data_IF_548807441916
#
_entry.id   IF_548807441916
#
_cell.length_a   1.000
_cell.length_b   1.000
_cell.length_c   1.000
_cell.angle_alpha   90.00
_cell.angle_beta   90.00
_cell.angle_gamma   90.00
#
_symmetry.space_group_name_H-M   'P 1'
#
loop_
_entity.id
_entity.type
_entity.pdbx_description
1 polymer ?
#
# COMPACT_ATOMS: atom_id res chain seq x y z
N UNK A 1 7.55 0.17 -29.64
CA UNK A 1 6.69 -0.78 -28.76
C UNK A 1 5.91 0.46 -28.25
N UNK A 2 4.71 -0.55 -28.47
CA UNK A 2 3.78 0.50 -28.40
C UNK A 2 3.56 1.02 -26.89
N UNK A 3 2.48 1.79 -26.96
CA UNK A 3 2.84 2.48 -24.88
C UNK A 3 1.85 1.47 -23.97
N UNK A 4 1.11 0.67 -24.53
CA UNK A 4 0.38 -0.66 -23.60
C UNK A 4 2.01 -1.62 -23.18
N UNK A 5 2.37 -2.01 -24.10
CA UNK A 5 3.97 -2.41 -23.78
C UNK A 5 4.41 -2.11 -22.95
N UNK A 6 4.77 -0.61 -23.24
CA UNK A 6 5.90 -0.02 -22.09
C UNK A 6 5.41 -0.41 -20.87
N UNK A 7 4.05 0.32 -20.50
CA UNK A 7 3.60 0.50 -19.15
C UNK A 7 3.58 -1.09 -18.74
N UNK A 8 3.34 -2.26 -19.40
CA UNK A 8 3.30 -3.49 -18.82
C UNK A 8 4.43 -4.12 -18.85
N UNK A 9 5.94 -3.39 -19.06
CA UNK A 9 7.12 -3.85 -19.00
C UNK A 9 7.34 -3.93 -16.94
N UNK A 10 8.14 -5.18 -17.26
CA UNK A 10 8.76 -5.50 -15.60
C UNK A 10 8.64 -4.29 -14.50
N UNK A 11 10.30 -3.50 -15.14
CA UNK A 11 10.55 -2.82 -14.79
C UNK A 11 9.50 -1.30 -14.23
N UNK A 12 8.68 -0.71 -14.96
CA UNK A 12 8.06 0.12 -15.37
C UNK A 12 6.58 -0.15 -14.37
N UNK A 13 6.01 -1.54 -13.93
CA UNK A 13 5.32 -2.26 -13.14
C UNK A 13 5.68 -2.01 -11.53
N UNK A 14 6.91 -2.50 -11.15
CA UNK A 14 7.82 -2.43 -10.05
C UNK A 14 7.63 -0.98 -9.68
N UNK A 15 8.39 0.02 -10.44
CA UNK A 15 8.19 1.38 -10.50
C UNK A 15 6.95 2.09 -10.15
N UNK A 16 6.04 1.99 -10.48
CA UNK A 16 4.34 2.10 -10.61
C UNK A 16 4.22 1.77 -9.37
N UNK A 17 4.21 0.47 -8.89
CA UNK A 17 3.29 -0.23 -7.76
C UNK A 17 4.09 0.45 -6.60
N UNK A 18 5.23 0.84 -6.66
CA UNK A 18 6.35 1.51 -5.30
C UNK A 18 6.28 2.81 -5.63
N UNK A 19 6.47 3.96 -6.16
CA UNK A 19 6.19 4.98 -6.63
C UNK A 19 4.51 5.77 -5.90
N UNK A 20 3.52 4.90 -6.92
CA UNK A 20 2.32 4.96 -6.05
C UNK A 20 2.02 4.89 -4.35
N UNK A 21 2.81 3.27 -4.16
CA UNK A 21 3.04 2.73 -2.44
C UNK A 21 3.59 4.19 -1.73
N UNK A 22 4.13 5.11 -1.67
CA UNK A 22 4.99 6.09 -1.74
C UNK A 22 4.54 7.07 -0.95
N UNK A 23 3.60 7.57 -2.44
CA UNK A 23 2.43 8.59 -2.55
C UNK A 23 1.57 8.42 -1.41
N UNK A 24 0.67 7.35 -1.25
CA UNK A 24 0.09 6.27 -0.14
C UNK A 24 0.00 6.86 0.89
N UNK A 25 1.50 5.99 1.47
CA UNK A 25 1.92 6.20 2.30
C UNK A 25 1.96 7.53 3.10
N UNK A 26 2.89 8.48 2.47
CA UNK A 26 2.83 9.72 2.48
C UNK A 26 1.89 10.86 2.88
N UNK A 27 0.83 10.56 1.84
CA UNK A 27 -0.74 10.93 2.45
C UNK A 27 -1.50 10.85 3.49
N UNK A 28 -1.13 9.70 3.93
CA UNK A 28 -1.97 8.51 4.91
C UNK A 28 -1.32 8.75 6.19
N UNK A 29 0.43 9.32 6.03
CA UNK A 29 0.94 9.93 7.13
C UNK A 29 0.76 11.28 7.60
N UNK A 30 0.75 12.36 5.98
CA UNK A 30 0.10 13.65 6.47
C UNK A 30 -1.40 13.86 6.88
N UNK A 31 -1.86 12.65 6.90
CA UNK A 31 -3.58 12.93 6.93
C UNK A 31 -3.55 12.65 8.84
N UNK A 32 -2.69 11.58 8.93
CA UNK A 32 -2.70 11.19 10.39
C UNK A 32 -2.67 12.59 11.12
N UNK A 33 -1.20 13.22 10.92
CA UNK A 33 -0.99 14.76 11.42
C UNK A 33 -1.93 15.63 10.78
N UNK A 34 -3.21 15.53 10.42
CA UNK A 34 -4.46 16.15 10.47
C UNK A 34 -5.05 16.10 11.45
N UNK A 35 -5.10 15.10 11.34
CA UNK A 35 -6.66 14.42 12.28
C UNK A 35 -6.03 14.73 13.66
N UNK A 36 -4.82 14.96 14.05
CA UNK A 36 -4.37 14.68 15.64
C UNK A 36 -4.06 16.47 15.70
N UNK A 37 -4.12 17.36 14.98
CA UNK A 37 -4.10 18.56 15.13
C UNK A 37 -5.13 19.63 15.45
N UNK A 38 -6.09 18.95 15.07
CA UNK A 38 -7.75 19.67 14.81
C UNK A 38 -7.74 20.51 13.75
N UNK A 39 -6.83 21.36 13.41
CA UNK A 39 -6.57 22.44 12.30
C UNK A 39 -7.22 22.46 11.28
N UNK A 40 -7.23 21.66 10.66
CA UNK A 40 -7.09 20.67 9.24
C UNK A 40 -8.62 20.67 8.96
N UNK A 41 -8.58 21.75 7.68
CA UNK A 41 -10.18 21.70 7.40
C UNK A 41 -10.82 20.71 6.66
N UNK A 42 -11.82 20.16 7.03
CA UNK A 42 -12.56 18.56 6.51
C UNK A 42 -12.26 18.59 5.19
N UNK A 43 -12.56 19.69 4.34
CA UNK A 43 -11.93 19.47 2.57
C UNK A 43 -10.56 19.05 2.37
N UNK A 44 -9.78 20.26 3.27
CA UNK A 44 -8.51 19.35 3.10
C UNK A 44 -7.79 17.85 3.45
N UNK A 45 -8.76 17.52 4.61
CA UNK A 45 -8.49 15.80 5.34
C UNK A 45 -9.27 14.99 3.95
N UNK A 46 -10.28 15.28 3.58
CA UNK A 46 -10.74 14.31 2.43
C UNK A 46 -10.11 14.20 1.40
N UNK A 47 -9.89 15.07 0.78
CA UNK A 47 -8.59 15.43 -0.29
C UNK A 47 -7.08 14.81 -0.29
N UNK A 48 -6.98 14.97 1.05
CA UNK A 48 -5.70 14.07 1.29
C UNK A 48 -6.06 12.37 1.26
N UNK A 49 -6.99 12.23 1.90
CA UNK A 49 -7.38 11.00 1.95
C UNK A 49 -7.61 10.07 0.89
N UNK A 50 -8.80 11.02 -0.05
CA UNK A 50 -8.49 10.72 -1.12
C UNK A 50 -7.36 10.32 -2.35
N UNK A 51 -6.41 10.92 -2.18
CA UNK A 51 -5.15 11.18 -2.83
C UNK A 51 -4.20 9.23 -2.17
N UNK A 52 -4.37 9.42 -0.67
CA UNK A 52 -3.89 8.46 -0.50
C UNK A 52 -4.29 6.78 -0.75
N UNK A 53 -5.98 6.91 -1.03
CA UNK A 53 -6.64 5.90 -0.97
C UNK A 53 -6.77 5.61 -2.95
N UNK A 54 -6.14 6.60 -3.91
CA UNK A 54 -6.39 6.51 -5.16
C UNK A 54 -4.86 5.86 -5.55
N UNK A 55 -3.75 6.73 -4.80
CA UNK A 55 -2.61 5.63 -4.76
C UNK A 55 -2.25 4.45 -4.25
N UNK A 56 -3.25 4.36 -3.19
CA UNK A 56 -3.14 2.87 -2.99
C UNK A 56 -3.61 1.88 -3.73
N UNK A 57 -4.84 2.39 -4.55
CA UNK A 57 -5.45 1.17 -5.25
C UNK A 57 -4.86 1.40 -6.70
N UNK A 58 -3.84 2.29 -7.24
CA UNK A 58 -3.04 2.04 -8.28
C UNK A 58 -2.00 1.29 -8.29
N UNK A 59 -1.34 1.52 -6.69
CA UNK A 59 -0.23 0.20 -6.73
C UNK A 59 -1.03 -0.98 -6.28
N UNK A 60 -1.94 -0.91 -5.58
CA UNK A 60 -2.34 -2.23 -5.74
C UNK A 60 -2.67 -2.97 -7.31
N UNK A 61 -3.02 -2.34 -8.17
CA UNK A 61 -3.37 -2.96 -9.41
C UNK A 61 -2.15 -3.27 -10.08
N UNK A 62 -0.79 -2.18 -10.41
CA UNK A 62 0.50 -2.50 -10.99
C UNK A 62 0.89 -3.90 -10.06
N UNK A 63 1.12 -3.39 -9.18
CA UNK A 63 1.79 -4.76 -8.12
C UNK A 63 0.53 -6.13 -7.90
N UNK A 64 -0.69 -6.00 -7.78
CA UNK A 64 -0.62 -7.38 -8.63
C UNK A 64 -1.29 -7.95 -10.05
N UNK A 65 -0.55 -6.94 -10.93
CA UNK A 65 -0.79 -7.46 -12.08
C UNK A 65 1.09 -8.15 -12.43
N UNK A 66 1.53 -7.21 -11.78
CA UNK A 66 3.21 -7.80 -12.07
C UNK A 66 3.21 -9.52 -10.83
N UNK A 67 2.31 -9.33 -9.92
CA UNK A 67 2.22 -10.50 -9.33
C UNK A 67 1.46 -11.58 -10.11
N UNK A 68 0.57 -11.69 -10.89
CA UNK A 68 0.22 -12.55 -11.82
C UNK A 68 0.67 -13.25 -12.68
N UNK A 69 1.31 -12.01 -13.49
CA UNK A 69 2.26 -11.95 -15.01
C UNK A 69 3.31 -12.77 -14.90
N UNK A 70 4.54 -12.25 -13.83
CA UNK A 70 5.66 -12.47 -13.94
C UNK A 70 6.10 -12.65 -12.51
N UNK A 71 5.84 -12.79 -11.30
CA UNK A 71 6.50 -13.33 -9.92
C UNK A 71 6.45 -14.35 -9.97
N UNK A 72 4.80 -15.29 -10.25
CA UNK A 72 4.62 -16.53 -10.40
C UNK A 72 6.32 -17.68 -11.05
N UNK A 73 6.11 -17.16 -11.98
CA UNK A 73 6.90 -18.33 -12.96
C UNK A 73 8.51 -17.78 -12.98
N UNK A 74 8.73 -16.21 -13.19
CA UNK A 74 10.04 -15.69 -12.78
C UNK A 74 10.82 -15.53 -11.56
N UNK A 75 9.85 -15.16 -10.41
CA UNK A 75 10.61 -15.11 -9.26
C UNK A 75 10.64 -15.88 -8.26
N UNK A 76 9.03 -16.39 -8.32
CA UNK A 76 8.90 -17.61 -7.38
C UNK A 76 10.07 -19.05 -6.91
N UNK A 77 10.11 -19.89 -8.60
CA UNK A 77 11.41 -20.96 -8.46
C UNK A 77 12.70 -19.96 -7.81
N UNK A 78 13.35 -19.18 -7.85
CA UNK A 78 14.33 -18.92 -7.85
C UNK A 78 14.38 -18.60 -6.49
N UNK A 79 13.14 -18.47 -6.13
CA UNK A 79 13.28 -17.86 -4.18
C UNK A 79 13.15 -19.79 -3.91
N UNK A 80 12.57 -19.94 -4.06
CA UNK A 80 11.79 -21.42 -4.06
C UNK A 80 13.33 -22.51 -3.82
N UNK A 81 14.20 -22.37 -4.67
CA UNK A 81 15.23 -23.58 -5.02
C UNK A 81 16.61 -22.70 -4.42
N UNK A 82 15.77 -21.40 -4.32
CA UNK A 82 17.45 -20.83 -3.80
C UNK A 82 18.37 -20.99 -2.03
N UNK A 83 18.82 -19.94 -1.78
CA UNK A 83 19.31 -20.38 0.30
C UNK A 83 18.56 -19.70 0.66
N UNK A 84 17.26 -18.92 0.18
CA UNK A 84 16.00 -18.39 1.36
C UNK A 84 14.75 -19.35 0.75
N UNK A 85 14.24 -19.96 1.05
CA UNK A 85 12.83 -20.17 0.53
C UNK A 85 11.93 -20.02 1.44
N UNK A 86 12.25 -19.77 2.99
CA UNK A 86 11.85 -19.06 3.62
C UNK A 86 11.20 -17.62 3.36
N UNK A 87 11.53 -16.69 2.36
CA UNK A 87 11.34 -15.41 2.08
C UNK A 87 9.97 -15.87 1.11
N UNK A 88 9.36 -16.85 0.52
CA UNK A 88 8.66 -16.95 0.11
C UNK A 88 7.93 -17.85 0.71
N UNK A 89 7.93 -18.36 1.73
CA UNK A 89 6.96 -19.01 2.59
C UNK A 89 6.28 -18.27 3.36
N UNK A 90 6.68 -17.52 3.73
CA UNK A 90 6.48 -16.57 5.41
C UNK A 90 5.86 -14.95 4.42
N UNK A 91 7.52 -14.50 3.66
CA UNK A 91 7.65 -13.55 3.79
C UNK A 91 6.38 -12.90 2.73
N UNK A 92 6.41 -13.54 1.49
CA UNK A 92 5.59 -13.21 0.25
C UNK A 92 4.36 -13.23 0.86
N UNK A 93 3.91 -14.82 1.43
CA UNK A 93 2.98 -15.27 1.81
C UNK A 93 1.81 -14.15 2.78
N UNK A 94 2.22 -13.62 3.45
CA UNK A 94 2.14 -12.40 4.61
C UNK A 94 2.00 -11.10 4.21
N UNK A 95 3.05 -11.06 3.43
CA UNK A 95 2.55 -9.65 2.54
C UNK A 95 1.90 -9.31 1.49
N UNK A 96 1.41 -10.58 0.76
CA UNK A 96 0.45 -11.01 -0.24
C UNK A 96 -1.05 -10.50 0.91
N UNK A 97 -1.62 -11.00 2.11
CA UNK A 97 -2.18 -11.20 2.65
C UNK A 97 -2.71 -9.57 3.07
N UNK A 98 -1.70 -9.14 3.74
CA UNK A 98 -1.37 -7.61 4.32
C UNK A 98 -1.74 -6.44 3.31
N UNK A 99 -1.64 -6.73 2.04
CA UNK A 99 -1.40 -6.18 0.80
C UNK A 99 -3.14 -5.61 0.05
N UNK A 100 -3.88 -7.03 0.37
CA UNK A 100 -5.29 -7.07 -0.21
C UNK A 100 -5.87 -5.81 1.20
N UNK A 101 -5.41 -5.94 2.14
CA UNK A 101 -6.37 -5.84 2.97
C UNK A 101 -6.00 -4.03 3.03
N UNK A 102 -5.01 -3.58 3.06
CA UNK A 102 -4.81 -2.06 2.61
C UNK A 102 -5.74 -1.48 1.79
N UNK A 103 -6.02 -1.37 1.01
CA UNK A 103 -7.11 -0.87 0.45
C UNK A 103 -8.46 -0.64 0.99
N UNK A 104 -8.99 -1.69 1.28
CA UNK A 104 -10.35 -1.57 2.46
C UNK A 104 -10.00 -0.70 3.52
N UNK A 105 -8.92 -0.51 3.87
CA UNK A 105 -8.38 -0.30 5.36
C UNK A 105 -8.49 1.36 4.72
N UNK A 106 -7.78 1.98 3.77
CA UNK A 106 -7.35 3.18 3.34
C UNK A 106 -9.07 3.77 2.99
N UNK A 107 -9.36 3.03 2.11
CA UNK A 107 -11.38 3.31 2.06
C UNK A 107 -12.53 3.62 3.47
N UNK A 108 -11.96 2.85 4.35
CA UNK A 108 -12.82 3.25 5.75
C UNK A 108 -12.21 4.68 6.27
N UNK A 109 -10.94 4.62 6.21
CA UNK A 109 -10.54 6.23 6.80
C UNK A 109 -11.22 7.10 5.94
N UNK A 110 -11.37 7.18 4.89
CA UNK A 110 -11.57 8.34 3.52
C UNK A 110 -13.20 8.28 4.10
N UNK A 111 -13.46 7.37 4.27
CA UNK A 111 -15.44 7.31 4.60
C UNK A 111 -15.83 8.11 5.90
N UNK A 112 -14.76 7.32 6.90
CA UNK A 112 -14.68 8.25 8.45
C UNK A 112 -14.62 9.53 8.12
N UNK A 113 -13.65 10.92 7.18
CA UNK A 113 -13.31 11.53 6.55
C UNK A 113 -14.59 12.31 5.76
N UNK A 114 -15.36 11.62 5.69
CA UNK A 114 -16.70 12.10 5.03
C UNK A 114 -17.50 12.51 6.17
N UNK A 115 -17.77 11.85 7.05
CA UNK A 115 -18.65 12.67 8.14
C UNK A 115 -18.45 13.76 8.60
N UNK A 116 -20.13 14.40 8.78
CA UNK A 116 -19.71 15.54 9.83
C UNK A 116 -19.19 15.67 10.99
N UNK A 117 -18.97 16.66 11.22
CA UNK A 117 -17.97 17.03 12.68
C UNK A 117 -18.72 16.87 13.85
N UNK A 118 -20.24 17.03 13.90
CA UNK A 118 -20.82 16.38 14.50
C UNK A 118 -21.27 14.76 15.19
N UNK A 119 -20.91 14.04 14.09
CA UNK A 119 -21.25 12.79 14.07
C UNK A 119 -19.85 11.64 14.02
N UNK A 120 -18.72 12.93 13.92
CA UNK A 120 -17.36 12.44 14.66
C UNK A 120 -17.20 12.27 16.05
N UNK A 121 -17.75 13.10 16.06
CA UNK A 121 -18.02 13.71 17.88
C UNK A 121 -19.04 12.53 18.75
N UNK A 122 -20.11 12.28 18.18
CA UNK A 122 -21.11 11.57 18.95
C UNK A 122 -20.89 10.13 18.99
N UNK A 123 -19.91 9.84 17.91
CA UNK A 123 -19.74 8.38 17.58
C UNK A 123 -17.83 7.93 18.20
N UNK A 124 -17.39 9.18 18.89
CA UNK A 124 -16.16 9.08 18.91
C UNK A 124 -14.98 8.46 18.45
N UNK A 125 -15.36 8.72 16.66
CA UNK A 125 -14.66 8.25 15.76
C UNK A 125 -13.36 8.86 15.32
N UNK A 126 -13.21 9.99 16.23
CA UNK A 126 -11.54 10.55 15.78
C UNK A 126 -10.89 10.26 16.34
N UNK A 127 -10.62 9.58 17.46
CA UNK A 127 -9.59 8.54 18.08
C UNK A 127 -9.04 7.65 17.20
N UNK A 128 -10.01 6.79 16.42
CA UNK A 128 -10.32 5.42 15.80
C UNK A 128 -9.57 6.08 14.17
N UNK A 129 -10.20 6.95 13.99
CA UNK A 129 -9.70 7.46 12.68
C UNK A 129 -8.35 7.72 12.12
N UNK A 130 -7.82 8.44 13.80
CA UNK A 130 -5.92 9.04 13.87
C UNK A 130 -5.07 7.64 13.88
N UNK A 131 -5.62 6.29 14.65
CA UNK A 131 -5.05 5.27 15.16
C UNK A 131 -5.31 4.20 13.41
N UNK A 132 -6.36 4.15 12.61
CA UNK A 132 -6.51 3.71 11.64
C UNK A 132 -5.83 4.09 10.27
N UNK A 133 -5.92 5.48 10.41
CA UNK A 133 -4.79 6.48 9.33
C UNK A 133 -3.56 6.03 9.35
N UNK A 134 -2.84 6.27 10.62
CA UNK A 134 -1.66 5.43 11.11
C UNK A 134 -1.44 4.45 10.88
N UNK A 135 -1.91 3.54 10.92
CA UNK A 135 -1.73 1.81 10.75
C UNK A 135 -1.68 1.02 9.49
N UNK A 136 -2.69 2.21 8.75
CA UNK A 136 -2.78 2.33 6.95
C UNK A 136 -1.32 2.70 6.17
N UNK A 137 -0.77 3.57 6.93
CA UNK A 137 0.91 4.61 6.72
C UNK A 137 1.99 3.65 7.43
N UNK A 138 2.01 2.41 8.48
CA UNK A 138 2.74 1.82 8.66
C UNK A 138 2.81 0.02 8.06
N UNK A 139 1.37 -0.28 7.78
CA UNK A 139 1.35 -1.41 7.20
C UNK A 139 1.66 -1.08 5.22
N UNK A 140 1.51 -0.25 4.78
CA UNK A 140 2.25 0.35 3.40
C UNK A 140 3.93 0.36 3.26
N UNK A 141 4.56 0.87 4.73
CA UNK A 141 5.87 0.33 5.08
C UNK A 141 5.94 -0.82 4.91
N UNK A 142 5.45 -1.41 6.03
CA UNK A 142 5.94 -3.19 5.45
C UNK A 142 5.82 -3.53 4.77
N UNK A 143 4.73 -3.59 3.71
CA UNK A 143 4.61 -4.22 2.77
C UNK A 143 5.64 -4.33 1.47
N UNK A 144 6.15 -2.65 1.73
CA UNK A 144 7.30 -2.26 1.04
C UNK A 144 8.49 -2.71 1.48
N UNK A 145 9.03 -2.96 2.77
CA UNK A 145 9.90 -3.64 3.59
C UNK A 145 10.17 -4.57 3.24
N UNK A 146 8.95 -5.95 3.29
CA UNK A 146 8.82 -7.38 3.03
C UNK A 146 8.92 -7.45 1.07
N UNK A 147 8.79 -6.22 0.26
CA UNK A 147 8.72 -6.42 -1.03
C UNK A 147 10.45 -6.45 -1.14
N UNK A 148 11.35 -5.67 -0.10
CA UNK A 148 12.70 -5.59 -0.31
C UNK A 148 13.51 -6.48 0.30
N UNK A 149 13.02 -7.47 0.94
CA UNK A 149 13.25 -8.95 1.43
C UNK A 149 13.19 -9.88 0.13
N UNK A 150 12.52 -9.80 -0.12
CA UNK A 150 11.89 -10.86 -1.20
C UNK A 150 12.84 -10.35 -2.30
N UNK A 151 13.38 -9.12 -2.68
CA UNK A 151 14.26 -9.04 -4.00
C UNK A 151 15.04 -9.27 -3.67
N UNK A 152 15.86 -8.94 -2.84
CA UNK A 152 16.95 -9.57 -1.83
C UNK A 152 17.27 -11.32 -1.94
N UNK A 153 15.91 -12.05 -1.53
CA UNK A 153 16.13 -13.57 -1.21
C UNK A 153 16.33 -13.94 -3.32
N UNK A 154 15.81 -13.07 -4.13
CA UNK A 154 15.34 -13.59 -5.55
C UNK A 154 17.17 -13.56 -6.28
N UNK A 155 17.51 -12.11 -5.70
CA UNK A 155 19.58 -12.00 -5.95
C UNK A 155 20.07 -12.94 -5.48
N UNK A 156 19.84 -13.55 -4.01
CA UNK A 156 20.84 -14.58 -3.27
C UNK A 156 20.44 -16.20 -4.18
N UNK A 157 19.40 -16.35 -4.60
CA UNK A 157 19.42 -17.54 -5.17
C UNK A 157 19.74 -17.78 -6.95
N UNK A 158 20.15 -16.66 -7.75
CA UNK A 158 20.31 -16.79 -8.90
C UNK A 158 21.27 -16.02 -9.09
#
# INVERSE_FOLDING_TARGET
>A
MDILSLIQSKPVLIGLHLGFAIVGIDAFMWLTGKIKSDGGSRKSMIVTASVGVVSFVASWIAGGYYYVIYYGALVRPIIKSGLAPWAHNIIMETKEHIFLFVVPLAMTVLFITLLEKKDLDQLKLRRLAYWLSGTVAALGLLIGAMGFIISAAARWGG
#
